data_IF_717362385310
#
_entry.id   IF_717362385310
#
_cell.length_a   1.000
_cell.length_b   1.000
_cell.length_c   1.000
_cell.angle_alpha   90.00
_cell.angle_beta   90.00
_cell.angle_gamma   90.00
#
_symmetry.space_group_name_H-M   'P 1'
#
loop_
_entity.id
_entity.type
_entity.pdbx_description
1 polymer ?
#
# COMPACT_ATOMS: atom_id res chain seq x y z
N UNK A 1 -16.29 -38.34 15.94
CA UNK A 1 -17.56 -37.74 15.98
C UNK A 1 -17.41 -36.39 16.28
N UNK A 2 -17.66 -35.30 16.54
CA UNK A 2 -18.42 -34.65 15.06
C UNK A 2 -17.37 -33.51 14.73
N UNK A 3 -17.80 -32.57 13.59
CA UNK A 3 -16.74 -31.67 13.21
C UNK A 3 -18.04 -30.45 13.64
N UNK A 4 -17.39 -29.10 14.10
CA UNK A 4 -18.11 -28.04 13.95
C UNK A 4 -17.31 -26.86 13.70
N UNK A 5 -17.88 -27.17 12.69
CA UNK A 5 -17.34 -25.85 11.13
C UNK A 5 -17.84 -24.38 11.24
N UNK A 6 -17.21 -23.46 11.37
CA UNK A 6 -17.91 -22.00 11.32
C UNK A 6 -19.16 -21.97 10.51
N UNK A 7 -20.37 -21.47 11.23
CA UNK A 7 -21.22 -21.58 10.61
C UNK A 7 -21.87 -19.72 10.77
N UNK A 8 -21.13 -19.14 9.49
CA UNK A 8 -21.70 -17.52 8.90
C UNK A 8 -23.33 -17.24 9.52
N UNK A 9 -24.17 -17.15 9.93
CA UNK A 9 -25.16 -16.84 9.58
C UNK A 9 -25.71 -14.93 9.36
N UNK A 10 -26.06 -14.41 8.38
CA UNK A 10 -26.58 -13.18 8.28
C UNK A 10 -26.80 -12.19 9.75
N UNK A 11 -26.33 -11.16 9.98
CA UNK A 11 -26.81 -10.44 11.31
C UNK A 11 -25.63 -10.32 12.50
N UNK A 12 -24.77 -11.30 12.45
CA UNK A 12 -24.04 -11.27 13.80
C UNK A 12 -23.02 -10.51 13.77
N UNK A 13 -22.51 -9.53 14.25
CA UNK A 13 -21.29 -9.01 13.94
C UNK A 13 -20.04 -9.53 14.93
N UNK A 14 -18.88 -10.04 13.49
CA UNK A 14 -18.22 -10.76 14.00
C UNK A 14 -17.26 -10.02 15.46
N UNK A 15 -17.40 -10.29 16.76
CA UNK A 15 -16.64 -9.92 17.70
C UNK A 15 -15.45 -11.01 17.84
N UNK A 16 -13.98 -10.34 17.86
CA UNK A 16 -12.93 -10.62 18.20
C UNK A 16 -12.95 -9.53 19.65
N UNK A 17 -13.16 -9.92 20.71
CA UNK A 17 -12.95 -9.91 22.14
C UNK A 17 -11.19 -9.75 22.38
N UNK A 18 -10.95 -8.68 22.71
CA UNK A 18 -9.09 -8.09 22.85
C UNK A 18 -8.82 -9.04 24.18
N UNK A 19 -9.76 -9.86 24.94
CA UNK A 19 -9.50 -11.04 26.18
C UNK A 19 -8.88 -12.05 25.51
N UNK A 20 -9.61 -12.30 24.42
CA UNK A 20 -9.32 -13.50 23.87
C UNK A 20 -8.30 -14.14 23.09
N UNK A 21 -7.22 -12.34 22.93
CA UNK A 21 -5.91 -12.38 22.21
C UNK A 21 -5.38 -12.66 23.77
N UNK A 22 -5.43 -12.94 24.86
CA UNK A 22 -4.44 -12.60 26.18
C UNK A 22 -4.53 -14.11 26.87
N UNK A 23 -5.11 -15.08 26.15
CA UNK A 23 -4.76 -16.91 26.83
C UNK A 23 -4.97 -17.36 25.24
N UNK A 24 -4.29 -16.72 23.99
CA UNK A 24 -3.95 -17.91 23.32
C UNK A 24 -2.76 -18.76 24.00
N UNK A 25 -2.76 -19.79 23.34
CA UNK A 25 -1.97 -20.32 24.11
C UNK A 25 -0.70 -19.61 23.04
N UNK A 26 0.81 -19.60 23.17
CA UNK A 26 1.99 -19.10 22.84
C UNK A 26 1.95 -20.04 21.36
N UNK A 27 1.64 -19.21 20.25
CA UNK A 27 1.70 -19.59 18.93
C UNK A 27 3.27 -20.41 19.13
N UNK A 28 2.88 -21.37 18.44
CA UNK A 28 4.67 -22.45 18.34
C UNK A 28 5.24 -20.83 17.30
N UNK A 29 6.48 -20.93 17.68
CA UNK A 29 7.42 -20.38 16.54
C UNK A 29 7.35 -20.86 15.69
N UNK A 30 7.31 -20.18 14.78
CA UNK A 30 7.09 -20.88 13.00
C UNK A 30 8.54 -21.59 13.05
N UNK A 31 7.95 -23.14 13.18
CA UNK A 31 9.11 -23.81 12.99
C UNK A 31 9.44 -23.48 10.94
N UNK A 32 10.50 -22.77 11.00
CA UNK A 32 11.03 -23.27 9.26
C UNK A 32 11.01 -24.04 9.25
N UNK A 33 10.21 -25.00 8.75
CA UNK A 33 10.22 -26.34 8.00
C UNK A 33 11.77 -26.33 7.15
N UNK A 34 12.27 -27.02 7.53
CA UNK A 34 14.27 -26.65 6.55
C UNK A 34 12.84 -26.41 5.17
N UNK A 35 13.49 -25.84 4.33
CA UNK A 35 13.46 -25.00 3.01
C UNK A 35 13.82 -26.67 2.43
N UNK A 36 12.54 -27.76 1.51
CA UNK A 36 12.42 -29.05 0.98
C UNK A 36 13.14 -28.34 -0.28
N UNK A 37 14.06 -28.38 -0.56
CA UNK A 37 15.66 -28.34 -1.28
C UNK A 37 15.11 -27.69 -2.86
N UNK A 38 13.51 -26.71 -2.98
CA UNK A 38 13.68 -26.17 -4.05
C UNK A 38 13.42 -24.52 -3.48
N UNK A 39 14.80 -24.23 -4.29
CA UNK A 39 14.51 -22.59 -4.25
C UNK A 39 13.81 -21.90 -5.47
N UNK A 40 12.65 -21.96 -5.24
CA UNK A 40 11.80 -21.58 -6.33
C UNK A 40 12.37 -20.67 -7.50
N UNK A 41 12.88 -21.06 -8.52
CA UNK A 41 13.45 -20.18 -9.49
C UNK A 41 12.65 -18.95 -9.26
N UNK A 42 14.02 -17.69 -9.17
CA UNK A 42 13.21 -16.42 -9.72
C UNK A 42 12.45 -16.34 -11.19
N UNK A 43 11.46 -15.81 -11.17
CA UNK A 43 10.85 -15.70 -11.73
C UNK A 43 11.79 -14.90 -13.32
N UNK A 44 11.75 -14.97 -15.09
CA UNK A 44 12.49 -14.11 -15.43
C UNK A 44 12.13 -12.68 -15.31
N UNK A 45 10.53 -12.04 -15.26
CA UNK A 45 10.45 -10.97 -15.00
C UNK A 45 11.06 -10.53 -13.60
N UNK A 46 11.60 -11.13 -12.76
CA UNK A 46 11.57 -10.43 -11.16
C UNK A 46 13.47 -10.67 -11.36
N UNK A 47 13.79 -11.48 -11.92
CA UNK A 47 15.33 -11.44 -12.60
C UNK A 47 16.05 -10.21 -13.06
N UNK A 48 14.96 -9.96 -14.20
CA UNK A 48 15.43 -8.77 -14.94
C UNK A 48 14.83 -7.73 -13.84
N UNK A 49 14.49 -7.58 -13.27
CA UNK A 49 14.00 -6.10 -12.55
C UNK A 49 14.79 -6.40 -11.32
N UNK A 50 15.28 -7.07 -10.71
CA UNK A 50 16.99 -7.19 -9.99
C UNK A 50 18.19 -6.86 -10.70
N UNK A 51 18.10 -7.29 -12.03
CA UNK A 51 19.07 -7.10 -12.83
C UNK A 51 19.22 -5.54 -13.42
N UNK A 52 18.18 -4.95 -14.02
CA UNK A 52 17.66 -3.30 -13.69
C UNK A 52 18.02 -2.68 -12.48
N UNK A 53 17.96 -2.66 -11.22
CA UNK A 53 17.87 -1.99 -10.11
C UNK A 53 19.10 -2.35 -9.91
N UNK A 54 20.36 -3.23 -10.25
CA UNK A 54 21.54 -3.12 -9.99
C UNK A 54 22.55 -2.21 -11.12
N UNK A 55 21.96 -2.06 -11.87
CA UNK A 55 22.54 -1.49 -13.16
C UNK A 55 21.88 0.29 -13.23
N UNK A 56 21.13 0.30 -12.27
CA UNK A 56 20.70 1.74 -12.11
C UNK A 56 21.45 2.55 -10.81
N UNK A 57 22.32 1.83 -9.86
CA UNK A 57 22.45 1.65 -8.64
C UNK A 57 23.15 3.06 -8.49
N UNK A 58 22.67 4.02 -7.61
CA UNK A 58 23.71 5.23 -7.65
C UNK A 58 23.25 6.44 -9.12
N UNK A 59 22.69 6.20 -9.78
CA UNK A 59 22.66 6.99 -10.51
C UNK A 59 21.81 7.80 -11.02
N UNK A 60 21.83 9.20 -11.16
CA UNK A 60 21.34 10.01 -11.81
C UNK A 60 19.69 9.80 -11.63
N UNK A 61 18.43 10.02 -10.89
CA UNK A 61 17.19 9.30 -11.09
C UNK A 61 16.65 9.51 -12.40
N UNK A 62 17.05 10.39 -13.57
CA UNK A 62 16.89 10.30 -15.16
C UNK A 62 16.94 8.99 -15.61
N UNK A 63 18.43 8.64 -15.36
CA UNK A 63 19.34 7.55 -15.99
C UNK A 63 18.33 6.16 -15.42
N UNK A 64 18.40 6.59 -13.97
CA UNK A 64 17.65 4.50 -13.82
C UNK A 64 16.40 4.89 -14.12
N UNK A 65 15.80 5.79 -14.58
CA UNK A 65 14.35 5.20 -14.96
C UNK A 65 14.41 5.06 -16.68
N UNK A 66 15.35 5.47 -17.49
CA UNK A 66 16.02 4.87 -18.62
C UNK A 66 16.18 3.46 -18.66
N UNK A 67 17.15 3.17 -17.23
CA UNK A 67 17.81 1.56 -17.24
C UNK A 67 16.55 0.77 -16.39
N UNK A 68 15.26 0.96 -16.08
CA UNK A 68 14.65 0.24 -15.63
C UNK A 68 13.15 0.54 -17.33
N UNK A 69 13.99 0.83 -18.08
CA UNK A 69 13.17 0.69 -19.03
C UNK A 69 11.41 1.21 -19.31
N UNK A 70 11.68 2.54 -18.19
CA UNK A 70 10.56 3.79 -18.32
C UNK A 70 10.80 5.28 -19.24
N UNK A 71 9.58 5.63 -19.15
CA UNK A 71 10.21 6.82 -19.84
C UNK A 71 10.29 8.51 -19.36
N UNK A 72 11.25 9.13 -19.34
CA UNK A 72 11.13 10.35 -19.31
C UNK A 72 10.20 11.08 -20.02
N UNK A 73 9.13 11.02 -19.70
CA UNK A 73 7.59 11.80 -20.49
C UNK A 73 7.23 13.31 -20.05
N UNK A 74 7.21 13.94 -21.01
CA UNK A 74 6.07 15.27 -21.42
C UNK A 74 4.09 14.95 -21.52
N UNK A 75 3.76 15.58 -20.15
CA UNK A 75 2.81 15.85 -20.01
C UNK A 75 1.83 17.24 -20.32
N UNK A 76 1.27 16.75 -20.47
CA UNK A 76 -0.07 18.12 -20.15
C UNK A 76 -1.23 17.91 -19.47
N UNK A 77 -1.51 18.64 -18.34
CA UNK A 77 -2.51 18.72 -17.68
C UNK A 77 -3.50 18.95 -18.31
N UNK A 78 -4.67 18.31 -17.13
CA UNK A 78 -6.41 18.21 -18.19
C UNK A 78 -6.98 19.31 -17.06
N UNK A 79 -6.20 19.32 -15.66
CA UNK A 79 -6.74 20.41 -14.64
C UNK A 79 -7.59 19.87 -13.27
N UNK A 80 -8.03 18.22 -13.95
CA UNK A 80 -8.49 17.32 -13.14
C UNK A 80 -8.31 16.53 -11.64
N UNK A 81 -7.97 17.13 -10.55
CA UNK A 81 -7.87 16.47 -9.72
C UNK A 81 -8.32 15.04 -9.38
N UNK A 82 -7.82 14.13 -8.84
CA UNK A 82 -7.96 12.65 -8.62
C UNK A 82 -7.73 12.28 -7.45
N UNK A 83 -6.89 12.53 -6.69
CA UNK A 83 -6.75 12.69 -5.47
C UNK A 83 -5.26 13.62 -4.71
N UNK A 84 -5.34 13.16 -3.19
CA UNK A 84 -4.19 13.87 -2.36
C UNK A 84 -3.64 13.02 -1.39
N UNK A 85 -2.51 12.73 -1.23
CA UNK A 85 -1.60 12.18 -0.37
C UNK A 85 -0.79 13.54 0.81
N UNK A 86 0.30 12.58 1.65
CA UNK A 86 0.93 13.33 2.27
C UNK A 86 2.22 14.30 1.64
N UNK A 87 2.53 13.80 0.56
CA UNK A 87 3.55 14.23 -0.26
C UNK A 87 2.83 15.89 -1.07
N UNK A 88 2.09 16.09 -1.56
CA UNK A 88 1.17 16.56 -2.43
C UNK A 88 -0.30 16.04 -3.20
N UNK A 89 -0.13 16.27 -4.52
CA UNK A 89 -1.24 16.09 -5.21
C UNK A 89 -1.38 14.90 -6.25
N UNK A 90 -2.24 14.65 -6.62
CA UNK A 90 -2.45 13.73 -7.88
C UNK A 90 -3.30 14.16 -8.98
N UNK A 91 -2.89 14.58 -10.03
CA UNK A 91 -3.91 15.00 -11.04
C UNK A 91 -3.97 13.86 -12.12
N UNK A 92 -4.66 14.59 -12.88
CA UNK A 92 -5.24 13.74 -14.23
C UNK A 92 -4.50 14.93 -15.14
N UNK A 93 -3.79 13.57 -15.98
CA UNK A 93 -2.66 14.30 -17.10
C UNK A 93 -2.72 13.86 -18.80
N UNK A 94 -2.37 14.18 -19.87
CA UNK A 94 -2.01 13.43 -21.11
C UNK A 94 -0.66 13.31 -21.03
N UNK A 95 -0.12 11.45 -21.25
CA UNK A 95 0.86 11.97 -22.05
C UNK A 95 1.15 10.83 -23.07
N UNK A 96 1.47 11.16 -24.60
CA UNK A 96 0.84 10.92 -25.77
C UNK A 96 -0.32 10.62 -26.25
N UNK A 97 -1.09 11.51 -25.59
CA UNK A 97 -2.86 11.04 -26.02
C UNK A 97 -3.31 10.27 -25.26
N UNK A 98 -2.72 9.88 -24.01
CA UNK A 98 -3.63 8.58 -23.48
C UNK A 98 -3.43 9.28 -21.69
N UNK A 99 -4.59 8.94 -21.12
CA UNK A 99 -4.73 9.35 -19.83
C UNK A 99 -4.17 9.04 -18.54
N UNK A 100 -3.59 9.30 -17.62
CA UNK A 100 -2.85 8.97 -16.59
C UNK A 100 -3.26 9.82 -15.35
N UNK A 101 -1.95 9.51 -14.37
CA UNK A 101 -2.60 10.00 -13.22
C UNK A 101 -0.61 10.47 -13.03
N UNK A 102 -1.03 11.37 -12.24
CA UNK A 102 0.50 12.26 -11.98
C UNK A 102 0.66 13.05 -10.27
N UNK A 103 1.34 12.12 -9.62
CA UNK A 103 1.65 12.66 -8.32
C UNK A 103 2.85 13.85 -8.60
N UNK A 104 2.30 14.83 -8.27
CA UNK A 104 3.56 15.77 -8.05
C UNK A 104 3.59 15.93 -6.45
N UNK A 105 4.85 16.35 -5.97
CA UNK A 105 4.97 17.10 -4.67
C UNK A 105 4.91 18.39 -4.59
N UNK A 106 4.31 18.88 -3.46
CA UNK A 106 2.97 20.00 -2.84
C UNK A 106 4.15 21.60 -2.95
N UNK A 107 4.00 22.16 -3.59
CA UNK A 107 4.39 23.56 -3.70
C UNK A 107 4.57 24.07 -2.14
N UNK A 108 3.64 23.62 -1.25
CA UNK A 108 4.01 23.91 0.18
C UNK A 108 5.30 23.50 0.75
N UNK A 109 6.35 22.10 0.29
CA UNK A 109 7.28 21.61 0.84
C UNK A 109 8.36 22.35 -0.21
N UNK A 110 7.97 22.63 -1.57
CA UNK A 110 9.15 23.29 -2.14
C UNK A 110 9.04 25.14 -2.24
N UNK A 111 8.26 25.76 -1.61
CA UNK A 111 8.19 27.01 -1.64
C UNK A 111 9.24 28.16 -1.14
N UNK A 112 9.41 29.31 -1.25
CA UNK A 112 10.70 29.61 -1.15
C UNK A 112 10.80 30.07 0.15
N UNK A 113 9.49 30.16 1.20
CA UNK A 113 9.66 30.24 2.72
C UNK A 113 10.18 28.98 3.17
N UNK A 114 10.01 27.86 2.87
CA UNK A 114 11.05 26.49 3.16
C UNK A 114 12.00 26.57 3.16
N UNK A 115 12.90 26.38 4.23
CA UNK A 115 14.50 26.11 4.39
C UNK A 115 15.23 25.38 3.65
N UNK A 116 15.97 25.44 2.67
CA UNK A 116 16.88 25.07 1.73
C UNK A 116 16.76 23.71 2.31
N UNK A 117 17.33 23.33 3.18
CA UNK A 117 18.08 22.35 3.97
C UNK A 117 16.50 21.15 3.64
N UNK A 118 15.22 21.30 4.23
CA UNK A 118 13.85 20.97 4.45
C UNK A 118 13.76 20.66 3.12
N UNK A 119 13.87 21.42 1.85
CA UNK A 119 13.14 21.14 0.76
C UNK A 119 13.95 20.24 0.30
N UNK A 120 15.59 19.88 0.49
CA UNK A 120 15.87 19.29 -0.81
C UNK A 120 16.10 17.83 -0.18
N UNK A 121 15.76 17.59 1.52
CA UNK A 121 15.33 16.43 2.24
C UNK A 121 14.04 15.88 1.82
N UNK A 122 12.97 16.57 1.73
CA UNK A 122 12.09 16.21 0.57
C UNK A 122 11.95 15.89 -0.46
N UNK A 123 12.79 16.52 -1.36
CA UNK A 123 12.87 16.20 -2.82
C UNK A 123 13.57 14.76 -2.37
N UNK A 124 14.52 14.60 -1.71
CA UNK A 124 15.80 13.31 -1.85
C UNK A 124 14.29 12.26 -1.31
N UNK A 125 13.43 12.59 -0.40
CA UNK A 125 12.66 11.16 0.03
C UNK A 125 11.18 10.75 -1.29
N UNK A 126 10.87 11.80 -1.92
CA UNK A 126 10.08 11.60 -3.46
C UNK A 126 11.16 11.03 -4.38
N UNK A 127 12.28 11.33 -4.45
CA UNK A 127 13.05 10.62 -5.37
C UNK A 127 13.41 9.04 -5.10
N UNK A 128 13.48 8.74 -3.70
CA UNK A 128 13.27 7.52 -3.22
C UNK A 128 12.00 6.51 -3.42
N UNK A 129 11.03 7.85 -3.10
CA UNK A 129 9.49 6.78 -3.45
C UNK A 129 9.73 6.11 -4.85
N UNK A 130 9.92 7.40 -5.65
CA UNK A 130 10.35 6.85 -7.18
C UNK A 130 11.40 5.42 -7.24
N UNK A 131 12.53 5.66 -7.11
CA UNK A 131 13.57 4.62 -7.19
C UNK A 131 12.83 3.02 -6.87
N UNK A 132 12.02 3.18 -5.38
CA UNK A 132 11.15 1.97 -5.42
C UNK A 132 10.21 1.24 -6.10
N UNK A 133 9.72 2.56 -7.35
CA UNK A 133 8.38 1.75 -7.87
C UNK A 133 8.72 1.30 -9.26
N UNK A 134 9.94 2.45 -9.45
CA UNK A 134 10.25 2.03 -11.21
C UNK A 134 10.67 0.44 -12.17
N UNK A 135 10.89 -0.49 -10.79
CA UNK A 135 11.01 -1.81 -11.01
C UNK A 135 10.30 -2.40 -11.10
N UNK A 136 9.31 -1.87 -10.18
CA UNK A 136 7.40 -2.74 -9.80
C UNK A 136 7.16 -3.25 -10.95
N UNK A 137 6.65 -4.29 -11.48
CA UNK A 137 5.70 -4.38 -12.45
C UNK A 137 4.93 -5.94 -11.98
N UNK A 138 3.96 -5.87 -11.47
CA UNK A 138 2.68 -7.08 -11.41
C UNK A 138 1.28 -6.49 -11.55
N UNK A 139 0.06 -7.05 -12.21
CA UNK A 139 -0.71 -6.91 -12.62
C UNK A 139 -2.06 -6.45 -11.19
N UNK A 140 -1.49 -6.13 -9.90
CA UNK A 140 -1.79 -5.98 -8.86
C UNK A 140 -1.06 -4.85 -8.30
N UNK A 141 -0.24 -4.50 -9.01
CA UNK A 141 0.45 -3.41 -8.07
C UNK A 141 -0.20 -2.12 -9.05
N UNK A 142 0.07 -0.54 -8.81
CA UNK A 142 0.01 0.26 -9.91
C UNK A 142 1.22 0.89 -10.71
N UNK A 143 1.13 0.39 -12.20
CA UNK A 143 1.99 0.65 -12.76
C UNK A 143 2.43 2.32 -12.81
N UNK A 144 3.91 2.16 -12.91
CA UNK A 144 4.92 3.51 -13.69
C UNK A 144 5.05 3.25 -14.25
N UNK A 145 4.38 4.10 -15.39
CA UNK A 145 4.45 5.09 -16.75
C UNK A 145 6.03 5.47 -16.89
N UNK A 146 6.29 6.34 -16.21
CA UNK A 146 7.93 7.54 -16.22
C UNK A 146 7.74 8.52 -15.34
N UNK A 147 8.51 9.63 -15.94
CA UNK A 147 9.08 10.49 -14.79
C UNK A 147 8.90 11.90 -15.49
N UNK A 148 8.22 13.08 -15.13
CA UNK A 148 8.66 14.06 -15.37
C UNK A 148 9.49 14.93 -15.11
N UNK A 149 10.23 15.94 -15.43
CA UNK A 149 11.11 16.72 -14.77
C UNK A 149 10.14 18.03 -15.18
N UNK A 150 10.18 18.96 -14.01
CA UNK A 150 9.57 20.21 -14.63
C UNK A 150 10.58 21.07 -15.01
N UNK A 151 10.04 22.18 -15.80
CA UNK A 151 11.01 22.50 -16.86
C UNK A 151 11.96 24.09 -15.86
N UNK A 152 10.97 24.27 -14.82
CA UNK A 152 11.27 25.71 -14.33
C UNK A 152 12.69 25.16 -12.89
N UNK A 153 12.08 23.93 -11.99
CA UNK A 153 12.10 24.11 -10.64
C UNK A 153 12.79 22.66 -10.65
N UNK A 154 12.87 21.80 -11.90
CA UNK A 154 13.52 20.30 -12.09
C UNK A 154 13.11 19.26 -11.14
N UNK A 155 11.97 19.40 -10.66
CA UNK A 155 11.27 18.81 -9.69
C UNK A 155 10.74 17.17 -10.50
N UNK A 156 10.59 16.11 -9.70
CA UNK A 156 10.10 15.33 -10.06
C UNK A 156 8.93 15.21 -9.88
N UNK A 157 7.75 14.33 -10.96
CA UNK A 157 6.72 14.29 -10.68
C UNK A 157 6.56 12.60 -11.60
N UNK A 158 5.92 11.73 -10.52
CA UNK A 158 5.94 10.44 -11.17
C UNK A 158 4.46 10.49 -11.76
N UNK A 159 4.46 9.44 -13.00
CA UNK A 159 3.06 9.23 -13.70
C UNK A 159 3.16 7.88 -13.64
N UNK A 160 1.93 7.88 -13.08
CA UNK A 160 1.41 6.40 -13.05
C UNK A 160 -0.06 5.93 -14.39
N UNK A 161 -0.37 4.80 -14.33
CA UNK A 161 -1.81 4.51 -15.11
C UNK A 161 -2.88 5.36 -14.47
N UNK A 162 -3.79 5.26 -14.88
CA UNK A 162 -4.99 6.05 -14.18
C UNK A 162 -5.94 5.37 -14.14
N UNK A 163 -6.57 5.30 -12.51
CA UNK A 163 -7.71 4.22 -11.85
C UNK A 163 -8.53 4.89 -12.04
N UNK A 164 -9.76 4.41 -12.15
CA UNK A 164 -11.40 4.63 -12.17
C UNK A 164 -11.44 5.16 -10.39
N UNK A 165 -11.56 4.94 -9.60
CA UNK A 165 -11.61 5.15 -8.01
C UNK A 165 -10.81 4.29 -7.11
N UNK A 166 -10.55 4.67 -6.20
CA UNK A 166 -10.09 4.05 -5.07
C UNK A 166 -11.49 3.24 -4.91
N UNK A 167 -10.98 1.56 -3.66
CA UNK A 167 -11.61 0.76 -3.17
C UNK A 167 -12.66 1.22 -2.10
N UNK A 168 -12.24 2.65 -1.10
CA UNK A 168 -12.83 3.52 -0.67
C UNK A 168 -14.40 4.29 -0.54
N UNK A 169 -13.78 5.34 -2.27
CA UNK A 169 -15.10 5.65 -2.68
C UNK A 169 -15.92 4.40 -3.38
N UNK A 170 -15.59 3.61 -3.99
CA UNK A 170 -16.33 2.56 -4.31
C UNK A 170 -17.45 1.71 -3.50
N UNK A 171 -16.52 1.50 -1.92
CA UNK A 171 -17.79 0.94 -1.24
C UNK A 171 -18.94 2.28 -0.70
N UNK A 172 -18.31 3.75 -0.34
CA UNK A 172 -18.86 4.65 0.02
C UNK A 172 -20.08 4.58 -1.24
N UNK A 173 -19.76 5.00 -2.24
CA UNK A 173 -20.73 4.91 -3.28
C UNK A 173 -21.54 3.80 -3.39
N UNK A 174 -21.44 2.73 -2.99
CA UNK A 174 -22.19 1.11 -2.80
C UNK A 174 -22.17 0.52 -1.04
N UNK A 175 -22.87 1.84 -0.25
CA UNK A 175 -22.96 1.50 0.75
C UNK A 175 -23.77 0.41 1.65
N UNK A 176 -24.74 -0.38 0.53
CA UNK A 176 -25.36 -1.52 1.17
C UNK A 176 -24.29 -3.04 0.51
N UNK A 177 -24.26 -3.55 1.57
CA UNK A 177 -23.00 -4.76 1.28
C UNK A 177 -23.43 -5.63 0.38
N UNK A 178 -24.54 -6.04 -0.18
CA UNK A 178 -25.28 -6.46 -1.34
C UNK A 178 -25.45 -5.95 -2.58
N UNK A 179 -24.79 -4.44 -3.15
CA UNK A 179 -24.88 -3.80 -4.21
C UNK A 179 -23.67 -4.32 -4.69
N UNK A 180 -22.81 -4.91 -4.08
CA UNK A 180 -21.46 -5.46 -4.78
C UNK A 180 -21.41 -6.95 -4.76
N UNK A 181 -21.28 -7.40 -5.68
CA UNK A 181 -21.63 -8.97 -5.92
C UNK A 181 -20.03 -9.50 -4.79
N UNK A 182 -20.78 -10.68 -3.95
CA UNK A 182 -19.72 -11.34 -3.19
C UNK A 182 -18.17 -12.17 -4.25
N UNK A 183 -18.81 -12.11 -5.33
CA UNK A 183 -17.55 -12.69 -6.80
C UNK A 183 -16.61 -11.44 -6.79
N UNK A 184 -17.24 -9.92 -6.64
CA UNK A 184 -16.53 -9.13 -7.23
C UNK A 184 -15.56 -8.80 -5.80
N UNK A 185 -16.11 -9.06 -4.48
CA UNK A 185 -15.12 -8.85 -3.08
C UNK A 185 -14.18 -9.47 -3.15
N UNK A 186 -14.65 -10.98 -3.36
CA UNK A 186 -13.36 -11.88 -3.74
C UNK A 186 -12.06 -12.09 -4.55
N UNK A 187 -12.64 -11.32 -5.43
CA UNK A 187 -11.74 -11.14 -6.69
C UNK A 187 -10.85 -10.04 -6.05
N UNK A 188 -11.55 -9.01 -6.14
CA UNK A 188 -10.57 -7.44 -4.92
C UNK A 188 -9.69 -7.95 -3.96
N UNK A 189 -9.83 -9.12 -3.32
CA UNK A 189 -9.19 -9.37 -1.89
C UNK A 189 -8.16 -10.33 -2.57
N UNK A 190 -8.68 -11.21 -3.47
CA UNK A 190 -7.31 -12.07 -4.07
C UNK A 190 -5.96 -11.12 -4.86
N UNK A 191 -6.96 -10.11 -5.74
CA UNK A 191 -6.02 -9.06 -6.25
C UNK A 191 -4.80 -8.32 -5.82
N UNK A 192 -5.17 -8.27 -4.69
CA UNK A 192 -4.82 -7.30 -3.20
C UNK A 192 -3.62 -8.69 -2.28
N UNK A 193 -4.27 -9.36 -2.07
CA UNK A 193 -2.84 -10.97 -1.64
C UNK A 193 -2.05 -10.74 -2.58
N UNK A 194 -2.15 -10.95 -3.77
CA UNK A 194 -1.35 -11.58 -4.85
C UNK A 194 -0.22 -10.10 -5.19
N UNK A 195 -0.58 -8.90 -4.62
CA UNK A 195 0.31 -7.64 -4.84
C UNK A 195 1.09 -8.03 -3.65
N UNK A 196 0.78 -8.10 -2.69
CA UNK A 196 1.48 -7.61 -1.35
C UNK A 196 2.21 -9.28 -1.50
N UNK A 197 1.92 -10.13 -1.91
CA UNK A 197 2.51 -11.53 -1.97
C UNK A 197 3.72 -10.90 -2.81
N UNK A 198 3.42 -10.74 -4.42
CA UNK A 198 4.79 -9.82 -4.79
C UNK A 198 5.32 -8.65 -4.28
N UNK A 199 5.19 -7.76 -3.50
CA UNK A 199 6.36 -6.69 -2.59
C UNK A 199 6.58 -8.07 -1.98
N UNK A 200 6.28 -8.39 -1.38
CA UNK A 200 7.17 -9.77 0.23
C UNK A 200 8.05 -10.18 -0.27
N UNK A 201 7.72 -10.92 -1.76
CA UNK A 201 8.64 -11.90 -1.95
C UNK A 201 10.13 -11.41 -3.04
N UNK A 202 10.21 -9.98 -3.05
CA UNK A 202 11.26 -9.63 -3.67
C UNK A 202 12.30 -10.22 -3.75
N UNK A 203 13.20 -10.54 -4.13
CA UNK A 203 14.73 -11.21 -3.79
C UNK A 203 15.67 -10.10 -3.77
N UNK A 204 16.66 -10.14 -3.01
CA UNK A 204 18.16 -9.62 -2.80
C UNK A 204 18.46 -9.03 -4.24
N UNK A 205 19.16 -7.73 -4.48
CA UNK A 205 19.07 -6.35 -3.67
C UNK A 205 17.83 -5.90 -3.62
N UNK A 206 16.66 -5.95 -4.26
CA UNK A 206 15.78 -5.24 -4.22
C UNK A 206 15.06 -5.49 -2.43
N UNK A 207 15.09 -6.59 -2.35
CA UNK A 207 14.60 -7.38 -1.44
C UNK A 207 13.06 -7.05 -0.86
N UNK A 208 12.22 -7.75 -0.07
CA UNK A 208 10.77 -7.57 1.05
C UNK A 208 10.81 -6.20 0.77
N UNK A 209 9.54 -5.43 -0.16
CA UNK A 209 9.08 -4.33 0.24
C UNK A 209 7.85 -4.02 1.01
N UNK A 210 8.07 -3.38 2.21
CA UNK A 210 6.59 -3.80 3.46
C UNK A 210 5.87 -1.87 2.81
N UNK A 211 4.93 -2.08 3.04
CA UNK A 211 3.91 -1.34 2.48
C UNK A 211 3.29 -0.48 3.38
N UNK A 212 3.31 -0.42 4.66
CA UNK A 212 3.27 -0.20 5.78
C UNK A 212 2.05 0.94 6.10
N UNK A 213 1.06 1.09 4.99
CA UNK A 213 0.09 1.95 4.78
C UNK A 213 -1.30 0.98 3.69
N UNK A 214 -1.20 0.69 3.83
CA UNK A 214 -2.15 -0.44 3.32
C UNK A 214 -3.44 0.07 3.84
N UNK A 215 -4.37 0.57 3.27
CA UNK A 215 -5.97 1.02 2.98
C UNK A 215 -6.71 0.91 1.84
N UNK A 216 -7.76 0.90 2.54
CA UNK A 216 -8.97 1.13 0.78
C UNK A 216 -9.08 2.40 0.36
N UNK A 217 -8.37 3.20 0.89
CA UNK A 217 -7.65 4.69 -0.17
C UNK A 217 -6.72 4.30 -0.90
N UNK A 218 -6.04 3.17 -0.66
CA UNK A 218 -4.60 2.80 -1.36
C UNK A 218 -4.43 1.86 -1.98
N UNK A 219 -5.81 0.96 -2.46
CA UNK A 219 -5.70 0.46 -3.16
C UNK A 219 -7.12 1.15 -4.43
N UNK A 220 -6.43 0.71 -5.64
CA UNK A 220 -7.56 1.71 -6.42
C UNK A 220 -7.98 0.27 -7.25
N UNK A 221 -9.31 0.94 -8.38
CA UNK A 221 -9.76 -0.19 -9.00
C UNK A 221 -10.08 0.45 -10.45
N UNK A 222 -9.84 -0.59 -11.24
CA UNK A 222 -9.97 -0.66 -12.84
C UNK A 222 -11.68 -1.33 -12.86
N UNK A 223 -12.63 -0.49 -13.17
CA UNK A 223 -14.38 -0.55 -13.57
C UNK A 223 -14.25 -1.28 -14.77
N UNK A 224 -13.65 -1.92 -15.67
CA UNK A 224 -14.15 -2.70 -16.35
C UNK A 224 -14.97 -3.55 -16.28
N UNK A 225 -14.98 -4.95 -17.98
CA UNK A 225 -15.76 -5.82 -17.61
C UNK A 225 -15.33 -6.57 -16.79
N UNK A 226 -14.96 -7.13 -15.99
CA UNK A 226 -13.72 -7.11 -14.61
C UNK A 226 -13.46 -6.25 -13.99
N UNK A 227 -13.37 -6.50 -12.65
CA UNK A 227 -12.64 -5.32 -11.47
C UNK A 227 -11.51 -5.68 -11.44
N UNK A 228 -10.54 -5.23 -11.34
CA UNK A 228 -8.75 -5.30 -11.24
C UNK A 228 -8.82 -4.35 -9.88
N UNK A 229 -8.06 -4.85 -8.93
CA UNK A 229 -7.47 -4.34 -7.88
C UNK A 229 -6.13 -3.95 -7.91
N UNK A 230 -5.41 -2.80 -7.89
CA UNK A 230 -4.12 -2.33 -7.64
C UNK A 230 -3.80 -1.62 -6.43
N UNK A 231 -2.60 -2.56 -5.49
CA UNK A 231 -1.86 -1.24 -4.65
C UNK A 231 -1.16 -0.12 -5.23
N UNK A 232 -1.77 1.12 -4.43
CA UNK A 232 -0.87 1.74 -4.97
C UNK A 232 -0.10 2.90 -3.20
N UNK A 233 0.37 3.96 -3.82
CA UNK A 233 0.92 4.89 -2.70
C UNK A 233 2.15 4.11 -1.84
N UNK A 234 3.28 3.96 -2.68
CA UNK A 234 4.34 3.49 -1.97
C UNK A 234 5.04 4.95 -1.40
N UNK A 235 4.47 5.72 -1.38
CA UNK A 235 5.11 6.29 -0.12
C UNK A 235 5.74 6.54 1.00
N UNK A 236 5.42 5.47 1.86
CA UNK A 236 5.70 5.37 3.21
C UNK A 236 6.15 3.72 3.54
N UNK A 237 6.62 2.97 1.98
CA UNK A 237 6.77 1.68 2.02
C UNK A 237 8.41 1.50 2.91
N UNK A 238 9.11 0.24 2.95
CA UNK A 238 9.80 0.65 3.63
C UNK A 238 11.13 -0.75 3.19
N UNK A 239 11.93 -0.95 3.20
CA UNK A 239 12.80 -2.60 2.50
C UNK A 239 12.73 -3.16 4.26
N UNK A 240 12.67 -4.59 4.23
CA UNK A 240 11.98 -5.24 5.43
C UNK A 240 13.49 -4.99 6.15
N UNK A 241 13.42 -4.78 7.44
CA UNK A 241 14.95 -4.29 8.40
C UNK A 241 15.92 -5.69 8.24
N UNK A 242 15.37 -6.76 8.02
CA UNK A 242 16.61 -7.35 7.61
C UNK A 242 18.03 -6.83 6.58
N UNK A 243 17.18 -6.31 5.60
CA UNK A 243 18.05 -6.19 4.42
C UNK A 243 18.08 -4.16 4.32
N UNK A 244 17.57 -3.60 5.13
CA UNK A 244 17.45 -2.40 5.41
C UNK A 244 19.20 -1.99 6.66
N UNK A 245 19.86 -0.57 6.19
CA UNK A 245 20.59 0.13 7.38
C UNK A 245 19.62 0.60 8.53
N UNK A 246 20.69 0.73 9.53
CA UNK A 246 19.70 1.16 10.86
C UNK A 246 19.57 2.65 10.75
N UNK A 247 20.20 3.38 9.73
CA UNK A 247 19.28 5.10 9.12
C UNK A 247 18.31 4.53 8.71
N UNK A 248 17.67 3.90 7.67
CA UNK A 248 16.51 3.17 7.24
C UNK A 248 15.60 2.91 8.04
N UNK A 249 15.72 2.56 9.39
CA UNK A 249 14.97 1.96 10.10
C UNK A 249 14.28 2.86 11.01
N UNK A 250 14.88 3.98 11.16
CA UNK A 250 14.61 5.08 12.25
C UNK A 250 13.75 6.37 12.02
N UNK A 251 13.69 6.53 10.96
CA UNK A 251 12.40 7.50 10.24
C UNK A 251 11.04 7.43 11.15
N UNK A 252 10.40 7.85 12.19
CA UNK A 252 8.88 7.70 12.58
C UNK A 252 8.32 8.72 11.85
N UNK A 253 8.01 8.45 10.35
CA UNK A 253 6.57 9.17 10.09
C UNK A 253 5.14 8.31 10.10
N UNK A 254 4.06 9.21 10.97
CA UNK A 254 3.05 8.53 11.34
C UNK A 254 2.49 7.84 10.30
N UNK A 255 2.16 6.64 9.94
CA UNK A 255 0.92 5.88 9.45
C UNK A 255 -0.07 6.29 10.29
N UNK A 256 -1.53 6.23 9.48
CA UNK A 256 -2.79 6.50 10.10
C UNK A 256 -2.26 5.62 11.59
N UNK A 257 -2.51 6.02 13.22
CA UNK A 257 -2.00 5.70 13.98
C UNK A 257 -3.49 4.56 14.08
N UNK A 258 -4.82 4.28 13.83
CA UNK A 258 -5.69 3.81 14.00
C UNK A 258 -5.50 2.43 13.06
N UNK A 259 -4.36 2.16 12.28
CA UNK A 259 -4.17 0.87 11.38
C UNK A 259 -3.02 0.13 11.71
N UNK A 260 -2.23 0.64 12.27
CA UNK A 260 -1.11 0.22 13.01
C UNK A 260 -1.38 -1.06 14.14
N UNK A 261 -0.65 -2.15 14.20
CA UNK A 261 -1.25 -3.59 14.82
C UNK A 261 -0.21 -3.06 15.81
N UNK A 262 -0.91 -3.97 17.06
CA UNK A 262 -0.60 -3.00 18.56
C UNK A 262 0.92 -3.62 18.51
N UNK A 263 1.80 -4.35 17.51
CA UNK A 263 3.23 -4.49 18.15
C UNK A 263 4.33 -3.31 17.66
N UNK A 264 3.74 -2.38 16.62
CA UNK A 264 4.03 -1.50 16.00
C UNK A 264 3.60 -0.08 16.99
N UNK A 265 2.92 -0.17 17.75
CA UNK A 265 2.82 0.50 19.05
C UNK A 265 3.53 0.53 20.55
N UNK A 266 4.84 0.06 20.28
CA UNK A 266 6.02 -0.33 21.34
C UNK A 266 7.28 0.55 21.29
N UNK A 267 7.97 0.88 21.92
CA UNK A 267 9.30 1.38 21.98
C UNK A 267 10.07 1.09 20.61
N UNK A 268 10.13 -0.48 20.51
CA UNK A 268 10.94 -0.25 19.38
C UNK A 268 10.05 -1.46 18.56
N UNK A 269 9.17 -0.94 17.60
CA UNK A 269 8.63 -2.03 16.69
C UNK A 269 9.19 -2.70 15.46
N UNK A 270 9.56 -3.70 15.74
CA UNK A 270 10.14 -4.42 14.42
C UNK A 270 8.78 -4.45 12.99
N UNK A 271 9.42 -3.48 12.37
CA UNK A 271 8.07 -3.17 11.40
C UNK A 271 8.60 -4.74 9.97
N UNK A 272 8.16 -6.13 10.40
CA UNK A 272 7.98 -6.87 8.98
C UNK A 272 6.79 -6.47 8.25
N UNK A 273 6.49 -7.61 7.94
CA UNK A 273 5.57 -8.25 6.68
C UNK A 273 4.31 -8.61 7.25
N UNK A 274 4.20 -8.75 8.52
CA UNK A 274 2.73 -8.97 9.48
C UNK A 274 1.90 -7.69 9.81
N UNK A 275 3.16 -6.33 9.52
CA UNK A 275 1.98 -5.31 9.37
C UNK A 275 1.22 -5.01 8.48
N UNK A 276 1.69 -5.36 7.46
CA UNK A 276 0.72 -5.22 5.91
C UNK A 276 -0.51 -6.72 6.14
N UNK A 277 -0.53 -7.48 6.62
CA UNK A 277 -1.26 -8.59 6.52
C UNK A 277 -2.16 -8.13 7.77
N UNK A 278 -1.34 -7.68 8.83
CA UNK A 278 -2.51 -6.79 9.76
C UNK A 278 -3.62 -5.65 8.93
N UNK A 279 -3.14 -4.99 8.42
CA UNK A 279 -3.93 -3.76 7.22
C UNK A 279 -4.51 -4.88 6.73
N UNK A 280 -4.25 -5.73 6.04
CA UNK A 280 -5.07 -6.26 4.69
C UNK A 280 -6.39 -7.02 5.18
N UNK A 281 -6.43 -7.73 6.93
CA UNK A 281 -7.18 -8.47 7.65
C UNK A 281 -8.26 -6.49 7.88
N UNK A 282 -8.13 -5.99 8.02
CA UNK A 282 -8.57 -4.46 7.53
C UNK A 282 -9.48 -4.30 6.34
N UNK A 283 -8.89 -4.29 5.43
CA UNK A 283 -9.32 -3.98 4.46
C UNK A 283 -10.45 -5.28 3.81
N UNK A 284 -10.45 -6.57 4.24
CA UNK A 284 -11.05 -7.68 4.16
C UNK A 284 -12.14 -7.10 4.69
N UNK A 285 -12.11 -6.84 6.10
CA UNK A 285 -13.60 -6.86 6.81
C UNK A 285 -14.09 -5.49 6.36
N UNK A 286 -13.65 -4.48 5.52
CA UNK A 286 -14.23 -2.84 5.36
C UNK A 286 -14.27 -3.50 3.89
N UNK A 287 -14.05 -4.41 3.03
CA UNK A 287 -14.80 -4.94 1.68
C UNK A 287 -15.65 -5.55 2.21
N UNK A 288 -15.84 -6.47 3.12
CA UNK A 288 -17.04 -7.48 3.12
C UNK A 288 -17.91 -6.76 3.76
N UNK A 289 -17.81 -6.15 5.25
CA UNK A 289 -18.80 -5.04 5.07
C UNK A 289 -19.56 -4.36 5.08
N UNK A 290 -18.58 -3.21 4.41
CA UNK A 290 -18.92 -1.72 3.71
C UNK A 290 -18.96 -1.00 5.16
N UNK A 291 -18.45 -1.02 6.35
CA UNK A 291 -17.86 -0.26 7.09
C UNK A 291 -16.72 -0.51 7.88
N UNK A 292 -16.16 0.69 8.14
CA UNK A 292 -14.91 0.58 8.80
C UNK A 292 -14.42 0.20 10.34
N UNK A 293 -14.09 -0.96 10.65
CA UNK A 293 -14.01 -1.25 11.68
C UNK A 293 -13.13 -0.41 12.55
N UNK A 294 -14.56 -0.49 13.60
CA UNK A 294 -14.35 0.38 14.81
C UNK A 294 -13.94 -0.60 16.14
N UNK A 295 -13.07 -0.57 16.82
CA UNK A 295 -12.52 -1.05 17.51
C UNK A 295 -13.35 -0.53 19.29
N UNK A 296 -13.84 0.39 18.76
CA UNK A 296 -14.73 1.09 20.51
C UNK A 296 -16.33 0.78 20.17
N UNK A 297 -16.98 0.34 18.86
CA UNK A 297 -18.21 -0.04 18.75
C UNK A 297 -18.63 -1.17 19.00
N UNK A 298 -17.45 -1.97 20.13
CA UNK A 298 -18.16 -3.48 20.91
C UNK A 298 -18.47 -2.83 22.44
N UNK A 299 -17.68 -1.65 22.60
CA UNK A 299 -17.40 -1.64 24.10
C UNK A 299 -18.90 -1.31 24.83
N UNK A 300 -20.00 -0.67 24.36
CA UNK A 300 -21.33 0.03 24.72
C UNK A 300 -22.46 -0.61 24.97
N UNK A 301 -22.23 -2.33 24.83
CA UNK A 301 -23.19 -3.20 25.19
C UNK A 301 -23.51 -3.30 26.44
N UNK A 302 -22.99 -3.10 27.10
CA UNK A 302 -23.60 -3.39 28.90
C UNK A 302 -23.97 -2.84 29.95
N UNK A 303 -25.56 -2.97 29.87
CA UNK A 303 -26.46 -2.39 31.23
C UNK A 303 -26.15 -1.40 32.02
N UNK A 304 -26.92 -0.42 31.60
CA UNK A 304 -27.12 0.59 32.52
C UNK A 304 -28.58 0.15 32.60
N UNK A 305 -29.09 -0.64 33.72
CA UNK A 305 -30.08 -0.48 34.10
C UNK A 305 -30.56 1.08 34.96
N UNK A 306 -31.30 1.83 34.41
CA UNK A 306 -31.93 3.24 35.19
C UNK A 306 -32.63 2.39 36.49
N UNK A 307 -32.14 2.49 37.69
CA UNK A 307 -32.63 2.59 38.76
C UNK A 307 -33.50 3.66 39.32
N UNK A 308 -34.84 3.91 38.76
CA UNK A 308 -35.46 4.80 39.53
C UNK A 308 -36.16 4.06 40.88
N UNK A 309 -36.13 4.62 41.97
CA UNK A 309 -36.99 4.55 43.03
C UNK A 309 -35.74 5.80 44.11
#
# INVERSE_FOLDING_TARGET
>A
MGRHYFTCRPGKAIFIPVASLRRAPRMPQPTILPNSGRQAAISPDIALQVQQYQQSKGLPLEDAVREAGKEIVILQETGKNVGGGSYGGVIEVQVQGRKCAAKKLHETFTGRDVPRRDRAAMVERFENECRRVIYLSHPNIVEMIGIHFDRATRLPTLVMELMNVSLYQHLENNPKPSSVPLSTKYSILRDVASGLLYLHSLPPPLGPIIHRDLTAKNILLNLGSKVVAKIADLGQAKTDPVYATRRQMLSMSPGNQLHMPPEARVEDPVYNASLDVFSFGVVVLHTLTHEWPDPDKGSSGGRQKKASS
#
